data_IF_973380027350
#
_entry.id   IF_973380027350
#
_cell.length_a   1.000
_cell.length_b   1.000
_cell.length_c   1.000
_cell.angle_alpha   90.00
_cell.angle_beta   90.00
_cell.angle_gamma   90.00
#
_symmetry.space_group_name_H-M   'P 1'
#
loop_
_entity.id
_entity.type
_entity.pdbx_description
1 polymer ?
#
# COMPACT_ATOMS: atom_id res chain seq x y z
N UNK A 1 -39.76 -10.52 20.16
CA UNK A 1 -40.62 -9.34 19.96
C UNK A 1 -40.48 -8.29 21.30
N UNK A 2 -40.20 -6.84 20.89
CA UNK A 2 -40.36 -5.89 21.97
C UNK A 2 -40.93 -4.84 21.17
N UNK A 3 -42.21 -3.98 21.11
CA UNK A 3 -42.58 -2.92 20.20
C UNK A 3 -42.37 -1.49 20.99
N UNK A 4 -40.84 -1.18 20.51
CA UNK A 4 -40.66 0.14 20.46
C UNK A 4 -41.66 0.71 20.35
N UNK A 5 -42.31 1.91 21.18
CA UNK A 5 -43.25 2.97 20.64
C UNK A 5 -42.67 3.99 20.45
N UNK A 6 -42.94 3.92 18.77
CA UNK A 6 -42.54 5.14 17.51
C UNK A 6 -43.57 6.17 18.10
N UNK A 7 -43.41 6.84 19.32
CA UNK A 7 -43.72 8.29 19.26
C UNK A 7 -43.43 9.13 18.28
N UNK A 8 -43.88 9.65 17.66
CA UNK A 8 -44.24 10.30 15.90
C UNK A 8 -43.66 11.65 16.82
N UNK A 9 -42.47 12.25 16.73
CA UNK A 9 -41.96 13.51 17.00
C UNK A 9 -42.05 14.57 15.69
N UNK A 10 -42.77 15.41 15.33
CA UNK A 10 -43.13 16.11 14.28
C UNK A 10 -42.23 17.34 14.54
N UNK A 11 -41.37 17.51 13.30
CA UNK A 11 -40.24 18.80 12.94
C UNK A 11 -41.43 19.45 12.48
N UNK A 12 -41.60 21.29 13.06
CA UNK A 12 -42.55 21.73 12.01
C UNK A 12 -41.61 22.74 11.21
N UNK A 13 -42.07 22.34 9.91
CA UNK A 13 -41.19 23.37 9.27
C UNK A 13 -41.52 24.54 8.56
N UNK A 14 -40.70 25.54 9.08
CA UNK A 14 -41.41 27.21 9.19
C UNK A 14 -41.26 27.34 7.26
N UNK A 15 -42.98 27.29 7.09
CA UNK A 15 -43.27 28.31 5.80
C UNK A 15 -42.53 27.36 4.56
N UNK A 16 -42.70 25.83 3.88
CA UNK A 16 -42.99 25.65 3.16
C UNK A 16 -43.70 24.04 3.16
N UNK A 17 -44.77 24.06 2.03
CA UNK A 17 -46.25 22.73 2.25
C UNK A 17 -45.54 21.44 1.72
N UNK A 18 -44.30 21.19 2.19
CA UNK A 18 -43.99 19.14 2.18
C UNK A 18 -42.97 19.06 3.06
N UNK A 19 -44.10 18.20 4.32
CA UNK A 19 -43.60 17.82 5.72
C UNK A 19 -42.76 16.04 4.69
N UNK A 20 -41.34 16.64 5.25
CA UNK A 20 -40.02 15.61 4.85
C UNK A 20 -40.94 14.30 5.92
N UNK A 21 -40.92 13.35 5.17
CA UNK A 21 -41.25 12.09 6.24
C UNK A 21 -40.18 11.56 7.02
N UNK A 22 -39.68 11.30 8.45
CA UNK A 22 -38.52 11.07 9.19
C UNK A 22 -38.31 9.35 8.13
N UNK A 23 -39.21 8.56 7.42
CA UNK A 23 -38.74 7.61 6.92
C UNK A 23 -37.92 7.76 5.50
N UNK A 24 -37.44 8.96 4.93
CA UNK A 24 -37.13 9.78 3.85
C UNK A 24 -35.60 9.88 4.32
N UNK A 25 -35.33 10.31 5.72
CA UNK A 25 -34.19 10.97 6.53
C UNK A 25 -33.44 9.50 6.72
N UNK A 26 -34.62 8.23 7.22
CA UNK A 26 -33.93 6.96 7.65
C UNK A 26 -33.97 6.31 6.00
N UNK A 27 -32.85 6.14 4.99
CA UNK A 27 -33.01 4.78 4.25
C UNK A 27 -31.65 4.32 4.98
N UNK A 28 -32.00 2.88 4.71
CA UNK A 28 -31.12 1.72 5.27
C UNK A 28 -30.06 1.82 6.26
N UNK A 29 -30.82 2.26 7.42
CA UNK A 29 -30.02 2.95 8.90
C UNK A 29 -29.16 3.91 8.12
N UNK A 30 -28.84 4.84 7.65
CA UNK A 30 -28.44 5.76 7.13
C UNK A 30 -28.85 7.24 7.35
N UNK A 31 -28.54 8.42 7.40
CA UNK A 31 -28.96 9.35 7.35
C UNK A 31 -28.23 9.96 6.14
N UNK A 32 -29.21 10.41 5.54
CA UNK A 32 -28.69 11.15 4.09
C UNK A 32 -28.68 12.77 4.98
N UNK A 33 -27.29 13.40 4.52
CA UNK A 33 -27.65 15.36 5.06
C UNK A 33 -28.00 15.67 4.35
N UNK A 34 -28.00 15.68 2.76
CA UNK A 34 -28.23 16.67 1.75
C UNK A 34 -30.15 16.51 2.18
N UNK A 35 -30.56 15.84 2.50
CA UNK A 35 -31.96 15.79 3.15
C UNK A 35 -32.44 16.14 4.78
N UNK A 36 -30.92 15.92 5.22
CA UNK A 36 -31.14 16.85 6.62
C UNK A 36 -31.24 18.52 6.08
N UNK A 37 -30.01 18.75 5.78
CA UNK A 37 -29.96 20.12 4.97
C UNK A 37 -31.29 20.91 4.40
N UNK A 38 -32.04 19.93 3.40
CA UNK A 38 -33.07 20.29 2.63
C UNK A 38 -33.91 20.53 3.85
N UNK A 39 -34.48 19.77 4.93
CA UNK A 39 -35.16 19.90 5.58
C UNK A 39 -35.48 21.08 6.86
N UNK A 40 -34.31 21.01 6.72
CA UNK A 40 -33.59 22.44 8.16
C UNK A 40 -34.00 24.30 6.85
N UNK A 41 -33.34 24.24 5.99
CA UNK A 41 -33.42 25.27 5.16
C UNK A 41 -33.80 25.62 4.00
N UNK A 42 -34.31 24.77 3.24
CA UNK A 42 -36.03 24.59 2.45
C UNK A 42 -35.06 24.54 0.78
N UNK A 43 -33.79 24.66 0.29
CA UNK A 43 -33.15 24.38 -0.27
C UNK A 43 -32.29 23.56 -0.44
N UNK A 44 -31.72 23.06 -1.74
CA UNK A 44 -30.99 22.38 -2.06
C UNK A 44 -29.38 22.92 -2.08
N UNK A 45 -28.52 22.33 -0.95
CA UNK A 45 -27.26 22.83 -0.59
C UNK A 45 -26.03 22.55 -1.78
N UNK A 46 -25.15 23.75 -2.14
CA UNK A 46 -23.79 23.33 -2.28
C UNK A 46 -22.94 22.46 -1.65
N UNK A 47 -21.98 21.83 -1.71
CA UNK A 47 -21.12 20.80 -0.99
C UNK A 47 -19.76 20.79 -1.24
N UNK A 48 -19.19 20.62 -0.20
CA UNK A 48 -17.89 20.92 -0.28
C UNK A 48 -17.25 19.36 0.99
N UNK A 49 -16.35 18.67 0.38
CA UNK A 49 -16.13 17.14 1.07
C UNK A 49 -14.19 17.07 1.25
N UNK A 50 -14.15 16.46 2.44
CA UNK A 50 -12.88 16.61 2.44
C UNK A 50 -12.75 15.07 3.46
N UNK A 51 -11.91 14.07 2.70
CA UNK A 51 -11.34 12.79 3.18
C UNK A 51 -10.00 12.54 3.89
N UNK A 52 -10.42 11.51 4.76
CA UNK A 52 -9.50 11.19 6.21
C UNK A 52 -9.15 11.75 6.81
N UNK A 53 -10.83 12.14 7.87
CA UNK A 53 -10.34 13.45 8.54
C UNK A 53 -10.33 12.47 10.35
N UNK A 54 -9.84 13.37 10.95
CA UNK A 54 -10.48 13.25 12.41
C UNK A 54 -11.74 13.55 12.79
N UNK A 55 -12.41 12.85 12.95
CA UNK A 55 -13.39 13.65 12.95
C UNK A 55 -14.00 13.31 14.61
N UNK A 56 -13.58 12.77 15.48
CA UNK A 56 -13.66 13.17 17.29
C UNK A 56 -12.66 14.18 17.58
N UNK A 57 -11.47 14.40 16.91
CA UNK A 57 -10.94 15.96 17.01
C UNK A 57 -11.40 17.05 16.46
N UNK A 58 -12.07 16.87 15.23
CA UNK A 58 -12.82 18.12 14.55
C UNK A 58 -14.13 17.65 15.73
N UNK A 59 -14.74 17.04 15.54
CA UNK A 59 -16.00 17.44 16.73
C UNK A 59 -15.83 18.18 18.13
N UNK A 60 -14.58 17.86 19.07
CA UNK A 60 -14.37 18.54 19.98
C UNK A 60 -13.90 19.88 19.98
N UNK A 61 -13.41 19.72 18.51
CA UNK A 61 -13.23 21.56 18.48
C UNK A 61 -14.14 22.51 17.88
N UNK A 62 -15.03 21.70 17.07
CA UNK A 62 -16.15 22.95 17.00
C UNK A 62 -17.06 22.96 17.91
N UNK A 63 -17.84 21.90 18.93
CA UNK A 63 -18.01 22.01 20.29
C UNK A 63 -17.68 23.05 21.07
N UNK A 64 -15.89 23.22 20.95
CA UNK A 64 -15.13 24.02 21.65
C UNK A 64 -15.13 25.29 21.17
N UNK A 65 -15.01 25.77 20.07
CA UNK A 65 -14.58 27.22 18.90
C UNK A 65 -15.65 27.52 18.25
N UNK A 66 -16.62 26.94 18.21
CA UNK A 66 -18.06 27.47 17.06
C UNK A 66 -19.52 27.46 17.91
N UNK A 67 -19.21 27.09 19.50
CA UNK A 67 -20.54 27.12 19.77
C UNK A 67 -21.39 28.19 20.15
N UNK A 68 -20.72 29.27 19.80
CA UNK A 68 -21.28 30.73 19.98
C UNK A 68 -21.74 30.66 18.31
N UNK A 69 -21.23 29.70 17.45
CA UNK A 69 -22.33 30.14 16.21
C UNK A 69 -23.02 29.66 15.41
N UNK A 70 -23.29 27.88 16.52
CA UNK A 70 -24.33 27.38 16.23
C UNK A 70 -26.00 27.78 16.43
N UNK A 71 -26.70 27.80 15.56
CA UNK A 71 -27.85 27.32 15.84
C UNK A 71 -28.64 26.48 15.91
N UNK A 72 -28.58 25.20 16.04
CA UNK A 72 -28.51 23.80 16.68
C UNK A 72 -27.51 22.58 16.00
N UNK A 73 -27.62 21.99 16.60
CA UNK A 73 -26.90 20.96 16.52
C UNK A 73 -27.05 19.03 16.98
N UNK A 74 -26.66 17.92 16.24
CA UNK A 74 -27.87 17.06 16.25
C UNK A 74 -26.41 15.72 16.53
N UNK A 75 -26.25 14.56 16.78
CA UNK A 75 -25.05 13.69 17.44
C UNK A 75 -25.99 12.57 17.18
N UNK A 76 -25.52 11.82 16.19
CA UNK A 76 -26.14 10.33 16.12
C UNK A 76 -25.24 9.30 16.61
N UNK A 77 -25.13 9.07 17.92
CA UNK A 77 -24.52 7.78 18.27
C UNK A 77 -24.83 6.15 18.52
N UNK A 78 -24.49 5.51 18.15
CA UNK A 78 -24.64 4.08 18.03
C UNK A 78 -23.71 3.41 18.92
N UNK A 79 -24.08 2.29 19.84
CA UNK A 79 -23.06 0.93 20.36
C UNK A 79 -22.72 -0.03 19.14
N UNK A 80 -21.35 -0.13 19.45
CA UNK A 80 -20.49 -1.19 18.76
C UNK A 80 -20.56 -2.50 19.76
N UNK A 81 -21.29 -3.79 19.15
CA UNK A 81 -22.12 -5.00 19.97
C UNK A 81 -20.26 -5.24 20.54
N UNK A 82 -20.82 -5.78 21.80
CA UNK A 82 -19.24 -6.03 22.92
C UNK A 82 -19.17 -5.05 23.58
N UNK A 83 -19.29 -3.67 23.39
CA UNK A 83 -18.96 -1.91 23.98
C UNK A 83 -19.64 -1.77 24.81
N UNK A 84 -19.41 -1.18 26.00
CA UNK A 84 -20.08 -0.40 26.84
C UNK A 84 -20.24 1.21 26.31
N UNK A 85 -19.01 2.37 25.66
CA UNK A 85 -19.15 3.28 25.25
C UNK A 85 -19.93 3.58 23.32
N UNK A 86 -20.25 4.85 23.90
CA UNK A 86 -21.10 5.39 22.81
C UNK A 86 -20.26 5.55 21.73
N UNK A 87 -20.41 5.27 20.84
CA UNK A 87 -19.81 6.25 19.17
C UNK A 87 -20.31 6.81 18.82
N UNK A 88 -19.53 8.04 18.46
CA UNK A 88 -20.57 9.17 17.38
C UNK A 88 -20.51 8.35 16.27
N UNK A 89 -21.79 8.20 15.58
CA UNK A 89 -21.49 7.80 13.49
C UNK A 89 -21.58 9.46 13.14
N UNK A 90 -22.56 10.38 13.12
CA UNK A 90 -22.27 11.98 12.49
C UNK A 90 -22.99 12.65 13.21
N UNK A 91 -22.12 13.72 13.33
CA UNK A 91 -22.53 15.06 13.90
C UNK A 91 -22.77 15.96 13.12
N UNK A 92 -24.43 16.85 13.31
CA UNK A 92 -24.68 17.73 11.96
C UNK A 92 -24.58 18.92 12.96
N UNK A 93 -23.95 20.27 12.37
CA UNK A 93 -23.98 21.48 13.11
C UNK A 93 -24.92 22.48 12.43
N UNK A 94 -25.28 23.33 12.74
CA UNK A 94 -25.45 24.18 12.02
C UNK A 94 -25.46 25.48 12.46
N UNK A 95 -24.97 26.24 11.18
CA UNK A 95 -23.94 27.83 11.69
C UNK A 95 -25.33 28.10 10.68
N UNK A 96 -25.03 29.79 11.02
CA UNK A 96 -25.17 30.89 10.80
C UNK A 96 -25.22 30.85 9.08
N UNK A 97 -25.55 31.81 8.59
CA UNK A 97 -25.66 32.01 6.73
C UNK A 97 -25.93 30.77 5.75
N UNK A 98 -26.52 29.77 6.64
CA UNK A 98 -26.53 28.84 5.70
C UNK A 98 -26.13 27.51 5.57
N UNK A 99 -25.11 27.04 6.58
CA UNK A 99 -24.23 26.69 6.69
C UNK A 99 -24.71 25.69 7.46
N UNK A 100 -24.21 24.33 7.19
CA UNK A 100 -24.10 22.87 8.06
C UNK A 100 -22.97 22.26 7.74
N UNK A 101 -22.29 22.36 8.84
CA UNK A 101 -21.28 20.91 8.47
C UNK A 101 -21.50 19.94 8.88
N UNK A 102 -21.09 18.80 8.29
CA UNK A 102 -21.75 17.46 8.85
C UNK A 102 -19.84 16.13 9.13
N UNK A 103 -20.44 16.07 10.36
CA UNK A 103 -18.77 14.96 10.05
C UNK A 103 -19.05 13.72 10.77
N UNK A 104 -18.75 12.98 9.43
CA UNK A 104 -18.93 11.57 9.15
C UNK A 104 -17.64 10.49 9.94
N UNK A 105 -18.32 10.11 11.44
CA UNK A 105 -17.12 9.67 12.02
C UNK A 105 -16.78 7.99 11.26
N UNK A 106 -17.85 7.29 10.91
CA UNK A 106 -17.77 5.63 9.88
C UNK A 106 -17.03 6.08 9.04
N UNK A 107 -17.23 6.78 7.91
CA UNK A 107 -16.37 7.20 6.88
C UNK A 107 -14.52 8.08 6.93
N UNK A 108 -15.02 8.74 8.45
CA UNK A 108 -13.89 9.96 8.42
C UNK A 108 -13.87 10.71 7.19
N UNK A 109 -15.20 11.50 7.15
CA UNK A 109 -15.20 12.44 6.08
C UNK A 109 -15.67 14.22 6.74
N UNK A 110 -15.41 14.97 6.65
CA UNK A 110 -16.45 15.97 6.35
C UNK A 110 -17.08 16.67 5.28
N UNK A 111 -18.05 17.17 5.72
CA UNK A 111 -18.78 17.90 4.86
C UNK A 111 -18.84 19.43 5.33
N UNK A 112 -19.30 20.43 4.17
CA UNK A 112 -19.51 21.49 4.50
C UNK A 112 -20.61 21.93 3.26
N UNK A 113 -21.37 22.06 3.92
CA UNK A 113 -23.26 22.16 2.99
C UNK A 113 -23.53 23.81 3.03
N UNK A 114 -23.66 24.54 2.02
CA UNK A 114 -24.12 25.87 2.05
C UNK A 114 -24.67 26.27 1.01
N UNK A 115 -25.45 27.53 1.08
CA UNK A 115 -26.56 27.96 -0.08
C UNK A 115 -25.99 29.51 -0.20
N UNK A 116 -26.11 30.13 0.16
CA UNK A 116 -26.27 32.03 0.56
C UNK A 116 -25.02 32.57 1.36
N UNK A 117 -24.20 31.46 2.12
CA UNK A 117 -23.15 31.84 2.71
C UNK A 117 -21.85 32.28 1.68
N UNK A 118 -20.99 33.43 2.08
CA UNK A 118 -20.01 34.22 1.37
C UNK A 118 -18.80 32.89 1.48
N UNK A 119 -18.40 32.50 -0.20
CA UNK A 119 -17.62 31.12 -0.22
C UNK A 119 -16.50 31.41 0.78
N UNK A 120 -16.05 32.84 0.84
CA UNK A 120 -14.49 33.21 1.73
C UNK A 120 -14.92 32.93 2.77
N UNK A 121 -15.81 33.04 3.80
CA UNK A 121 -16.30 32.39 5.39
C UNK A 121 -16.07 30.64 4.86
N UNK A 122 -17.25 29.94 3.77
CA UNK A 122 -16.66 28.63 3.90
C UNK A 122 -15.53 28.30 3.77
N UNK A 123 -14.72 28.61 3.08
CA UNK A 123 -13.41 28.01 3.28
C UNK A 123 -12.26 28.58 4.03
N UNK A 124 -12.88 29.45 5.11
CA UNK A 124 -12.27 29.79 6.11
C UNK A 124 -12.78 28.40 7.37
N UNK A 125 -14.26 28.39 7.43
CA UNK A 125 -14.25 26.94 7.90
C UNK A 125 -13.86 25.70 7.59
N UNK A 126 -13.45 25.58 6.28
CA UNK A 126 -12.87 24.38 5.70
C UNK A 126 -11.37 24.20 5.77
N UNK A 127 -10.66 25.40 5.98
CA UNK A 127 -8.58 25.75 6.11
C UNK A 127 -9.17 25.42 7.82
N UNK A 128 -10.05 25.59 8.53
CA UNK A 128 -9.77 24.77 9.64
C UNK A 128 -9.86 23.51 10.11
N UNK A 129 -10.67 23.23 9.85
CA UNK A 129 -11.59 21.46 9.32
C UNK A 129 -10.41 20.78 8.83
N UNK A 130 -9.40 21.65 8.00
CA UNK A 130 -8.38 20.54 7.54
C UNK A 130 -7.25 20.46 8.41
N UNK A 131 -6.97 20.80 9.68
CA UNK A 131 -5.73 20.52 11.07
C UNK A 131 -5.98 19.19 11.52
N UNK A 132 -7.18 18.98 11.03
CA UNK A 132 -7.79 17.44 11.74
C UNK A 132 -7.62 16.41 10.66
N UNK A 133 -7.09 16.52 9.25
CA UNK A 133 -6.91 15.46 8.49
C UNK A 133 -5.90 14.97 8.72
N UNK A 134 -6.31 13.19 9.04
CA UNK A 134 -5.24 12.23 9.56
C UNK A 134 -4.13 12.46 8.70
N UNK A 135 -2.55 11.73 9.04
CA UNK A 135 -1.66 11.42 8.36
C UNK A 135 -2.09 10.15 7.68
N UNK A 136 -1.86 9.95 6.03
CA UNK A 136 -2.19 8.60 5.52
C UNK A 136 -0.90 8.16 5.77
N UNK A 137 -1.08 7.77 6.62
CA UNK A 137 -0.02 6.19 6.70
C UNK A 137 -0.35 5.16 6.13
N UNK A 138 0.21 5.38 5.26
CA UNK A 138 0.14 4.14 3.74
C UNK A 138 0.83 2.80 4.20
N UNK A 139 0.17 2.13 4.70
CA UNK A 139 0.73 0.60 5.21
C UNK A 139 1.04 -0.57 3.89
N UNK A 140 2.02 -0.61 4.31
CA UNK A 140 2.69 -1.81 2.63
C UNK A 140 2.29 -2.68 2.57
N UNK A 141 1.29 -2.77 1.86
CA UNK A 141 0.94 -4.16 1.37
C UNK A 141 1.55 -5.50 0.30
N UNK A 142 1.17 -6.63 0.50
CA UNK A 142 2.11 -7.24 -0.96
C UNK A 142 0.35 -8.22 -1.32
N UNK A 143 -0.04 -8.53 -2.39
CA UNK A 143 -0.51 -9.37 -2.94
C UNK A 143 0.09 -10.95 -3.00
N UNK A 144 -0.13 -11.92 -2.79
CA UNK A 144 0.94 -13.51 -2.98
C UNK A 144 -0.30 -13.82 -4.16
N UNK A 145 0.25 -14.64 -4.92
CA UNK A 145 -0.64 -15.35 -6.03
C UNK A 145 -0.75 -16.66 -5.32
N UNK A 146 -1.97 -16.89 -5.63
CA UNK A 146 -2.66 -18.45 -5.04
C UNK A 146 -3.05 -19.02 -6.24
N UNK A 147 -3.74 -20.56 -6.25
CA UNK A 147 -4.26 -21.52 -7.01
C UNK A 147 -4.88 -22.18 -5.97
N UNK A 148 -6.34 -22.09 -6.50
CA UNK A 148 -7.02 -23.15 -6.35
C UNK A 148 -8.13 -23.72 -7.88
N UNK A 149 -9.18 -24.47 -7.14
CA UNK A 149 -9.93 -25.18 -8.32
C UNK A 149 -10.88 -23.79 -9.09
N UNK A 150 -11.13 -23.06 -8.49
CA UNK A 150 -11.29 -21.88 -9.36
C UNK A 150 -10.77 -20.98 -10.38
N UNK A 151 -9.35 -21.22 -10.28
CA UNK A 151 -8.37 -20.44 -10.79
C UNK A 151 -7.61 -19.70 -9.86
N UNK A 152 -6.85 -18.30 -10.21
CA UNK A 152 -6.08 -17.72 -9.81
C UNK A 152 -6.42 -16.88 -8.90
N UNK A 153 -6.19 -16.54 -7.48
CA UNK A 153 -6.50 -15.42 -6.88
C UNK A 153 -5.02 -14.88 -6.23
N UNK A 154 -5.71 -13.40 -5.91
CA UNK A 154 -4.67 -12.62 -4.99
C UNK A 154 -4.86 -12.66 -3.04
N UNK A 155 -4.19 -13.26 -2.48
CA UNK A 155 -4.46 -12.98 -1.06
C UNK A 155 -3.61 -11.59 -0.76
N UNK A 156 -3.85 -10.69 0.21
CA UNK A 156 -3.29 -9.83 0.53
C UNK A 156 -2.86 -10.10 1.93
N UNK A 157 -1.37 -9.47 1.91
CA UNK A 157 -0.97 -9.52 3.15
C UNK A 157 0.16 -8.16 3.84
N UNK A 158 -0.14 -7.80 4.98
CA UNK A 158 0.66 -6.80 5.63
C UNK A 158 2.24 -7.12 5.50
N UNK A 159 2.88 -6.00 5.08
CA UNK A 159 4.35 -5.98 4.85
C UNK A 159 5.06 -5.14 6.18
N UNK A 160 6.02 -5.94 6.81
CA UNK A 160 7.05 -4.55 7.44
C UNK A 160 7.82 -4.24 6.42
N UNK A 161 8.16 -3.10 6.83
CA UNK A 161 9.32 -2.79 6.05
C UNK A 161 10.10 -2.78 7.06
N UNK A 162 11.45 -3.42 6.79
CA UNK A 162 12.72 -3.52 7.34
C UNK A 162 13.22 -1.99 7.57
N UNK A 163 14.00 -1.77 9.21
CA UNK A 163 14.61 -0.56 9.69
C UNK A 163 16.36 -0.67 9.02
N UNK A 164 16.53 -0.24 7.46
CA UNK A 164 17.50 0.15 7.10
C UNK A 164 17.94 1.13 6.34
N UNK A 165 19.13 1.30 6.53
CA UNK A 165 19.59 2.64 5.97
C UNK A 165 20.27 2.42 4.77
N UNK A 166 20.13 2.37 3.51
CA UNK A 166 20.84 1.35 1.74
C UNK A 166 22.03 1.78 2.29
N UNK A 167 22.46 3.28 2.29
CA UNK A 167 23.95 3.57 2.34
C UNK A 167 25.11 2.84 3.07
N UNK A 168 24.30 2.35 4.18
CA UNK A 168 24.76 1.40 5.34
C UNK A 168 24.86 -0.03 5.07
N UNK A 169 23.84 -0.60 4.88
CA UNK A 169 23.53 -1.78 4.24
C UNK A 169 24.05 -2.55 2.67
N UNK A 170 24.60 -1.65 1.80
CA UNK A 170 25.08 -1.92 0.62
C UNK A 170 26.51 -0.87 0.04
N UNK A 171 27.12 -1.82 -0.98
CA UNK A 171 28.28 -0.73 -1.30
C UNK A 171 27.92 0.61 -1.83
N UNK A 172 28.89 1.13 -1.67
CA UNK A 172 29.07 2.50 -2.91
C UNK A 172 28.43 2.61 -3.63
N UNK A 173 28.60 1.37 -4.72
CA UNK A 173 27.82 1.87 -6.33
C UNK A 173 26.43 1.39 -6.11
N UNK A 174 25.82 0.98 -5.38
CA UNK A 174 24.78 0.27 -5.00
C UNK A 174 23.38 1.71 -5.24
N UNK A 175 23.81 3.36 -4.26
CA UNK A 175 22.77 3.90 -4.53
C UNK A 175 22.53 4.72 -5.30
N UNK A 176 23.07 5.02 -6.52
CA UNK A 176 22.69 5.38 -7.78
C UNK A 176 21.12 4.02 -8.52
N UNK A 177 22.19 2.96 -8.45
CA UNK A 177 21.03 2.14 -9.00
C UNK A 177 19.68 1.89 -7.96
N UNK A 178 19.41 2.25 -6.70
CA UNK A 178 18.98 1.92 -5.51
C UNK A 178 17.77 3.51 -6.13
N UNK A 179 17.83 4.18 -6.46
CA UNK A 179 17.25 5.40 -6.73
C UNK A 179 16.91 5.18 -7.96
N UNK A 180 17.66 4.88 -9.21
CA UNK A 180 16.98 4.45 -10.63
C UNK A 180 16.04 3.54 -9.90
N UNK A 181 16.14 2.27 -9.41
CA UNK A 181 14.92 1.16 -9.27
C UNK A 181 13.46 2.08 -8.63
N UNK A 182 14.00 2.69 -7.55
CA UNK A 182 12.69 3.08 -6.95
C UNK A 182 11.98 4.35 -7.53
N UNK A 183 12.61 4.94 -8.64
CA UNK A 183 12.05 6.07 -9.43
C UNK A 183 11.26 5.06 -10.62
N UNK A 184 11.92 4.26 -10.98
CA UNK A 184 11.17 3.74 -11.99
C UNK A 184 9.95 2.78 -11.38
N UNK A 185 10.16 2.22 -10.41
CA UNK A 185 9.26 1.11 -9.99
C UNK A 185 7.77 1.86 -9.08
N UNK A 186 8.03 3.21 -9.19
CA UNK A 186 7.41 4.29 -8.44
C UNK A 186 6.39 4.74 -9.77
N UNK A 187 6.61 4.64 -11.18
CA UNK A 187 6.35 5.43 -12.18
C UNK A 187 5.01 4.13 -12.40
N UNK A 188 4.23 5.25 -12.81
CA UNK A 188 2.84 5.00 -13.27
C UNK A 188 2.88 4.56 -14.71
N UNK A 189 2.40 3.43 -14.95
CA UNK A 189 2.40 2.96 -16.58
C UNK A 189 3.66 2.65 -17.04
N UNK A 190 4.63 2.08 -16.01
CA UNK A 190 6.16 1.87 -17.05
C UNK A 190 6.04 0.31 -16.81
N UNK A 191 7.07 -0.22 -17.73
CA UNK A 191 7.51 -1.62 -18.11
C UNK A 191 8.86 -2.02 -17.74
N UNK A 192 8.79 -3.24 -17.59
CA UNK A 192 10.23 -3.42 -17.66
C UNK A 192 10.78 -4.65 -16.73
N UNK A 193 11.94 -4.94 -16.69
CA UNK A 193 12.84 -5.89 -15.76
C UNK A 193 13.52 -5.62 -15.47
N UNK A 194 13.57 -5.98 -13.81
CA UNK A 194 14.44 -5.26 -12.73
C UNK A 194 15.47 -6.70 -12.32
N UNK A 195 16.70 -7.18 -12.63
CA UNK A 195 17.20 -8.67 -12.38
C UNK A 195 18.40 -8.05 -11.36
N UNK A 196 18.07 -8.90 -10.12
CA UNK A 196 18.56 -8.91 -8.77
C UNK A 196 19.20 -10.19 -8.59
N UNK A 197 20.78 -10.20 -8.58
CA UNK A 197 21.47 -11.13 -8.26
C UNK A 197 22.70 -11.28 -7.43
N UNK A 198 23.16 -12.29 -6.87
CA UNK A 198 24.41 -12.48 -6.28
C UNK A 198 24.56 -13.61 -5.45
N UNK A 199 25.25 -14.04 -4.44
CA UNK A 199 25.86 -14.89 -3.33
C UNK A 199 24.41 -14.92 -2.20
N UNK A 200 24.67 -15.89 -2.11
CA UNK A 200 23.33 -16.11 -0.63
C UNK A 200 24.19 -14.77 0.25
N UNK A 201 23.08 -14.79 0.86
CA UNK A 201 23.70 -13.70 1.95
C UNK A 201 23.78 -12.20 1.72
N UNK A 202 23.95 -12.07 0.69
CA UNK A 202 24.19 -10.36 0.16
C UNK A 202 23.35 -9.39 0.32
N UNK A 203 21.74 -10.10 0.90
CA UNK A 203 21.15 -8.95 1.20
C UNK A 203 19.92 -8.77 0.48
N UNK A 204 20.02 -9.43 -0.70
CA UNK A 204 19.04 -9.54 -1.78
C UNK A 204 17.49 -9.12 -1.14
N UNK A 205 16.90 -10.84 -0.61
CA UNK A 205 15.92 -10.45 0.32
C UNK A 205 15.50 -9.54 0.91
N UNK A 206 16.12 -9.16 1.67
CA UNK A 206 15.95 -8.03 2.82
C UNK A 206 16.07 -6.81 1.91
N UNK A 207 16.78 -6.26 1.04
CA UNK A 207 16.22 -5.52 -0.35
C UNK A 207 15.14 -5.50 -0.75
N UNK A 208 14.47 -6.56 -1.28
CA UNK A 208 13.28 -7.06 -1.81
C UNK A 208 11.58 -6.43 -0.89
N UNK A 209 12.36 -6.94 0.29
CA UNK A 209 11.59 -6.75 1.66
C UNK A 209 11.82 -4.91 1.38
N UNK A 210 12.70 -4.52 1.72
CA UNK A 210 13.05 -3.11 1.83
C UNK A 210 12.07 -2.17 0.64
N UNK A 211 12.10 -2.60 -0.66
CA UNK A 211 11.82 -2.15 -1.90
C UNK A 211 9.93 -2.39 -1.80
N UNK A 212 9.61 -3.56 -1.45
CA UNK A 212 8.11 -3.62 -1.02
C UNK A 212 7.64 -2.71 -0.35
N UNK A 213 8.32 -2.74 1.09
CA UNK A 213 7.98 -1.65 1.95
C UNK A 213 8.14 0.41 1.54
N UNK A 214 8.52 0.17 0.37
CA UNK A 214 9.14 1.68 -0.05
C UNK A 214 8.04 1.91 -1.24
N UNK A 215 7.60 1.11 -2.22
CA UNK A 215 6.95 1.63 -3.17
C UNK A 215 5.65 1.84 -3.46
N UNK A 216 4.69 2.88 -3.64
CA UNK A 216 3.25 3.08 -3.70
C UNK A 216 2.87 2.62 -5.16
N UNK A 217 3.03 1.32 -5.16
CA UNK A 217 2.56 0.36 -6.30
C UNK A 217 2.02 -0.95 -6.02
N UNK A 218 0.62 -1.38 -6.85
CA UNK A 218 0.41 -2.58 -6.38
C UNK A 218 1.56 -4.05 -6.66
N UNK A 219 1.61 -5.10 -5.78
CA UNK A 219 3.03 -5.53 -5.42
C UNK A 219 2.17 -7.25 -6.35
N UNK A 220 2.66 -7.96 -6.74
CA UNK A 220 1.86 -9.20 -6.87
C UNK A 220 3.69 -10.00 -6.46
N UNK A 221 2.98 -10.98 -5.37
CA UNK A 221 4.57 -11.89 -4.96
C UNK A 221 3.89 -13.08 -6.08
N UNK A 222 4.81 -13.62 -6.76
CA UNK A 222 4.70 -15.13 -7.56
C UNK A 222 5.53 -15.97 -7.07
N UNK A 223 4.91 -17.01 -6.02
CA UNK A 223 5.64 -17.98 -5.91
C UNK A 223 6.44 -18.73 -6.87
N UNK A 224 7.30 -19.53 -6.31
CA UNK A 224 8.23 -20.01 -7.45
C UNK A 224 7.83 -22.18 -7.26
N UNK A 225 6.88 -22.49 -6.66
CA UNK A 225 6.24 -23.09 -7.00
C UNK A 225 5.16 -23.24 -8.00
N UNK A 226 5.07 -21.73 -8.68
CA UNK A 226 3.74 -21.27 -9.45
C UNK A 226 4.30 -21.37 -10.94
N UNK A 227 5.25 -21.12 -11.46
CA UNK A 227 6.40 -21.09 -12.18
C UNK A 227 5.65 -21.46 -13.23
N UNK A 228 5.24 -22.88 -13.20
CA UNK A 228 4.63 -23.45 -14.54
C UNK A 228 3.96 -23.05 -15.24
N UNK A 229 2.57 -22.15 -14.30
CA UNK A 229 1.52 -21.31 -14.78
C UNK A 229 1.99 -20.25 -15.33
N UNK A 230 2.70 -19.42 -15.36
CA UNK A 230 2.96 -18.22 -15.89
C UNK A 230 2.41 -18.49 -17.23
N UNK A 231 2.23 -19.05 -18.31
CA UNK A 231 1.71 -19.12 -19.44
C UNK A 231 0.41 -19.41 -19.63
N UNK A 232 -0.33 -19.58 -18.45
CA UNK A 232 -2.16 -20.15 -18.02
C UNK A 232 -2.99 -19.22 -18.09
N UNK A 233 -4.02 -19.10 -19.26
CA UNK A 233 -4.96 -17.98 -19.63
C UNK A 233 -5.10 -17.05 -18.23
N UNK A 234 -5.60 -18.18 -17.28
CA UNK A 234 -6.20 -17.57 -16.21
C UNK A 234 -5.17 -16.75 -15.57
N UNK A 235 -4.07 -16.70 -15.33
CA UNK A 235 -3.09 -15.98 -14.69
C UNK A 235 -2.67 -14.86 -15.33
N UNK A 236 -2.56 -14.76 -17.05
CA UNK A 236 -2.96 -13.55 -17.82
C UNK A 236 -4.07 -13.20 -17.33
N UNK A 237 -5.49 -13.80 -17.44
CA UNK A 237 -6.70 -12.99 -17.27
C UNK A 237 -6.82 -12.09 -15.59
N UNK A 238 -5.81 -12.62 -14.59
CA UNK A 238 -5.61 -11.98 -13.17
C UNK A 238 -4.70 -11.03 -13.48
N UNK A 239 -3.58 -10.99 -14.57
CA UNK A 239 -2.62 -9.98 -14.56
C UNK A 239 -3.84 -8.52 -15.14
N UNK A 240 -4.14 -8.98 -16.35
CA UNK A 240 -5.56 -7.68 -16.76
C UNK A 240 -6.68 -7.39 -15.96
N UNK A 241 -6.35 -8.26 -15.05
CA UNK A 241 -7.57 -7.13 -13.74
C UNK A 241 -6.31 -6.37 -12.79
N UNK A 242 -5.73 -6.46 -13.26
CA UNK A 242 -4.53 -5.74 -12.17
C UNK A 242 -3.48 -5.21 -13.41
N UNK A 243 -3.98 -4.05 -13.87
CA UNK A 243 -2.82 -3.41 -14.33
C UNK A 243 -1.91 -2.70 -13.85
N UNK A 244 -0.51 -2.11 -13.89
CA UNK A 244 0.31 -1.34 -13.32
C UNK A 244 0.69 -1.50 -12.00
N UNK A 245 1.13 -2.99 -12.41
CA UNK A 245 1.25 -3.62 -10.76
C UNK A 245 2.81 -4.27 -10.90
N UNK A 246 3.46 -4.37 -10.25
CA UNK A 246 4.65 -5.13 -9.84
C UNK A 246 4.36 -6.59 -9.16
N UNK A 247 5.22 -7.46 -10.61
CA UNK A 247 5.39 -9.17 -10.04
C UNK A 247 6.71 -9.63 -9.74
N UNK A 248 6.94 -9.80 -8.66
CA UNK A 248 8.04 -10.33 -7.90
C UNK A 248 7.89 -11.52 -8.26
N UNK A 249 9.45 -12.00 -8.59
CA UNK A 249 9.26 -13.53 -8.58
C UNK A 249 11.11 -13.36 -7.64
N UNK A 250 11.00 -14.21 -6.28
CA UNK A 250 11.96 -14.68 -5.69
C UNK A 250 12.49 -16.18 -6.21
N UNK A 251 13.70 -16.32 -5.96
CA UNK A 251 14.51 -17.48 -6.47
C UNK A 251 13.98 -17.57 -8.18
N UNK A 252 14.04 -17.13 -8.42
CA UNK A 252 13.51 -16.72 -9.96
C UNK A 252 14.71 -18.06 -11.05
N UNK A 253 15.58 -18.67 -10.97
CA UNK A 253 16.54 -19.86 -11.35
C UNK A 253 15.83 -20.34 -12.36
N UNK A 254 14.59 -20.84 -11.77
CA UNK A 254 14.13 -22.12 -12.56
C UNK A 254 13.28 -21.32 -13.64
N UNK A 255 13.25 -20.20 -13.56
CA UNK A 255 12.15 -19.37 -14.62
C UNK A 255 12.76 -18.74 -15.61
N UNK A 256 14.24 -18.05 -15.57
CA UNK A 256 15.01 -17.49 -15.79
C UNK A 256 16.59 -17.84 -16.75
N UNK A 257 17.03 -19.02 -16.38
CA UNK A 257 17.95 -19.59 -16.86
C UNK A 257 18.38 -20.42 -18.28
N UNK A 258 19.26 -19.95 -18.54
CA UNK A 258 19.39 -20.33 -20.14
C UNK A 258 19.56 -22.06 -20.55
N UNK A 259 19.83 -22.72 -19.53
CA UNK A 259 19.76 -24.47 -19.80
C UNK A 259 19.54 -24.92 -21.02
N UNK A 260 20.62 -25.69 -22.02
CA UNK A 260 20.18 -25.99 -23.10
C UNK A 260 18.49 -26.60 -23.54
N UNK A 261 18.58 -25.77 -25.19
CA UNK A 261 17.63 -26.33 -25.99
C UNK A 261 16.65 -27.35 -26.07
N UNK A 262 15.37 -26.93 -24.92
CA UNK A 262 13.99 -27.34 -25.90
C UNK A 262 13.37 -25.76 -24.89
N UNK A 263 12.67 -24.72 -25.62
CA UNK A 263 11.87 -24.12 -25.51
C UNK A 263 11.08 -24.25 -24.43
N UNK A 264 11.82 -23.17 -23.11
CA UNK A 264 10.97 -22.75 -21.76
C UNK A 264 9.49 -21.96 -21.95
N UNK A 265 8.63 -21.81 -22.41
CA UNK A 265 7.48 -21.17 -22.45
C UNK A 265 7.51 -20.38 -21.27
N UNK A 266 8.12 -20.24 -20.29
CA UNK A 266 7.78 -19.44 -18.77
C UNK A 266 9.14 -18.12 -19.53
N UNK A 267 10.02 -18.39 -20.25
CA UNK A 267 11.22 -16.65 -20.42
C UNK A 267 10.39 -16.19 -21.60
N UNK A 268 9.83 -16.80 -22.63
CA UNK A 268 8.82 -16.02 -23.83
C UNK A 268 7.51 -15.11 -22.90
N UNK A 269 6.96 -16.32 -21.76
CA UNK A 269 5.77 -15.69 -21.27
C UNK A 269 6.45 -14.29 -20.94
N UNK A 270 7.23 -13.92 -19.57
CA UNK A 270 7.72 -12.95 -18.95
C UNK A 270 8.50 -12.21 -20.19
N UNK A 271 8.60 -12.41 -21.24
CA UNK A 271 9.01 -11.47 -22.25
C UNK A 271 7.99 -11.16 -22.70
N UNK A 272 6.58 -11.84 -23.04
CA UNK A 272 5.63 -10.95 -24.00
C UNK A 272 4.73 -9.81 -22.67
N UNK A 273 4.82 -10.36 -21.46
CA UNK A 273 4.04 -9.83 -20.43
C UNK A 273 5.08 -8.41 -20.04
N UNK A 274 6.23 -8.26 -20.50
CA UNK A 274 7.25 -7.14 -19.87
C UNK A 274 7.57 -6.18 -21.19
N UNK A 275 7.65 -6.71 -22.35
CA UNK A 275 7.74 -6.02 -23.40
C UNK A 275 6.72 -6.25 -24.99
N UNK A 276 5.98 -7.52 -24.78
CA UNK A 276 5.16 -8.03 -26.01
C UNK A 276 3.72 -7.17 -25.86
N UNK A 277 2.87 -7.21 -26.96
CA UNK A 277 1.70 -6.21 -27.37
C UNK A 277 1.13 -6.39 -25.78
N UNK A 278 0.98 -7.20 -24.97
CA UNK A 278 0.42 -7.34 -23.53
C UNK A 278 1.24 -5.71 -22.88
N UNK A 279 1.93 -5.98 -22.89
CA UNK A 279 2.99 -5.17 -21.66
C UNK A 279 2.36 -3.77 -21.94
N UNK A 280 2.27 -3.29 -23.00
CA UNK A 280 1.07 -2.09 -22.98
C UNK A 280 -0.20 -1.75 -22.39
N UNK A 281 -1.02 -2.92 -22.54
CA UNK A 281 -2.18 -2.56 -21.66
C UNK A 281 -1.62 -2.85 -20.31
N UNK A 282 -1.07 -3.79 -20.13
CA UNK A 282 -0.88 -4.49 -18.93
C UNK A 282 0.04 -3.55 -17.79
N UNK A 283 1.09 -3.05 -18.58
CA UNK A 283 2.16 -2.49 -17.79
C UNK A 283 2.48 -2.92 -16.63
N UNK A 284 2.94 -4.29 -16.45
CA UNK A 284 3.56 -4.74 -15.61
C UNK A 284 5.07 -4.99 -15.54
N UNK A 285 5.77 -4.18 -14.13
CA UNK A 285 7.24 -4.42 -14.11
C UNK A 285 7.49 -5.58 -13.40
N UNK A 286 8.75 -6.67 -13.83
CA UNK A 286 9.19 -7.69 -13.34
C UNK A 286 10.19 -7.61 -12.56
N UNK A 287 10.33 -7.88 -10.88
CA UNK A 287 11.51 -7.94 -10.18
C UNK A 287 11.99 -9.12 -10.07
N UNK A 288 13.08 -9.89 -10.44
CA UNK A 288 13.96 -11.48 -10.46
C UNK A 288 15.01 -10.98 -9.65
N UNK A 289 14.66 -12.15 -8.63
CA UNK A 289 15.74 -12.16 -7.47
C UNK A 289 16.57 -13.28 -7.68
N UNK A 290 17.86 -13.84 -8.15
CA UNK A 290 18.44 -15.07 -7.93
C UNK A 290 19.44 -15.09 -7.63
N UNK A 291 20.11 -16.03 -7.38
CA UNK A 291 21.68 -16.44 -6.82
C UNK A 291 22.75 -17.03 -7.73
N UNK A 292 22.27 -17.76 -8.97
CA UNK A 292 23.28 -17.76 -10.02
C UNK A 292 23.91 -16.40 -10.52
N UNK A 293 24.93 -17.10 -11.61
CA UNK A 293 25.69 -16.15 -12.09
C UNK A 293 24.89 -15.11 -13.37
N UNK A 294 24.72 -14.20 -13.67
CA UNK A 294 24.03 -14.06 -14.51
C UNK A 294 24.57 -14.32 -15.84
N UNK A 295 25.62 -14.56 -16.47
CA UNK A 295 26.05 -15.44 -17.38
C UNK A 295 24.89 -16.26 -18.19
N UNK A 296 24.38 -17.39 -16.82
CA UNK A 296 23.31 -18.17 -17.13
C UNK A 296 22.14 -17.41 -17.07
N UNK A 297 21.88 -16.44 -17.15
CA UNK A 297 20.32 -16.15 -17.21
C UNK A 297 20.17 -15.78 -19.06
N UNK A 298 19.54 -16.26 -19.39
CA UNK A 298 18.88 -16.00 -21.11
C UNK A 298 19.09 -14.53 -21.71
N UNK A 299 20.00 -14.38 -22.46
CA UNK A 299 19.97 -12.86 -22.64
C UNK A 299 19.09 -12.12 -23.08
N UNK A 300 17.99 -12.79 -24.03
CA UNK A 300 16.88 -11.80 -24.31
C UNK A 300 16.15 -10.97 -23.37
N UNK A 301 16.39 -11.52 -22.12
CA UNK A 301 16.02 -10.81 -20.59
C UNK A 301 16.76 -9.56 -20.06
N UNK A 302 17.70 -9.54 -20.94
CA UNK A 302 19.15 -8.94 -20.45
C UNK A 302 19.64 -7.80 -21.81
N UNK A 303 18.58 -7.43 -22.56
CA UNK A 303 18.29 -6.63 -23.12
C UNK A 303 18.72 -5.17 -23.31
N UNK A 304 19.20 -4.07 -23.63
CA UNK A 304 18.93 -2.40 -23.85
C UNK A 304 17.53 -2.13 -24.30
N UNK A 305 16.64 -1.28 -23.18
CA UNK A 305 15.35 -1.60 -23.81
C UNK A 305 14.41 -1.96 -22.70
N UNK A 306 14.61 -3.01 -22.44
CA UNK A 306 13.51 -4.20 -21.38
C UNK A 306 14.42 -4.09 -19.90
N UNK A 307 15.17 -3.71 -19.20
CA UNK A 307 15.69 -3.66 -18.32
C UNK A 307 15.29 -2.14 -17.64
N UNK A 308 14.79 -2.82 -16.27
CA UNK A 308 14.81 -1.61 -15.53
C UNK A 308 16.29 -0.97 -14.84
N UNK A 309 16.74 -1.95 -14.23
CA UNK A 309 18.54 -2.27 -13.78
C UNK A 309 18.57 -3.42 -13.60
N UNK A 310 19.84 -3.81 -13.81
CA UNK A 310 20.49 -5.19 -13.36
C UNK A 310 21.68 -4.92 -12.18
N UNK A 311 21.68 -5.84 -10.87
CA UNK A 311 22.56 -5.44 -10.05
C UNK A 311 22.76 -6.35 -9.16
N UNK A 312 24.36 -6.66 -9.01
CA UNK A 312 25.03 -7.97 -8.99
C UNK A 312 25.36 -7.52 -6.94
N UNK A 313 24.35 -7.86 -5.92
CA UNK A 313 24.60 -7.80 -4.57
C UNK A 313 26.19 -8.83 -4.31
N UNK A 314 27.68 -8.14 -4.55
CA UNK A 314 28.95 -8.59 -4.22
C UNK A 314 28.87 -8.40 -2.47
N UNK A 315 29.90 -9.14 -1.73
CA UNK A 315 29.98 -9.38 -0.69
C UNK A 315 30.36 -7.62 -0.58
N UNK A 316 30.51 -7.39 0.88
CA UNK A 316 30.29 -5.72 1.78
C UNK A 316 32.00 -5.55 1.15
N UNK A 317 32.24 -4.19 0.85
CA UNK A 317 33.87 -3.87 1.05
C UNK A 317 34.25 -3.68 2.76
N UNK A 318 35.21 -4.19 2.66
CA UNK A 318 36.08 -4.09 4.08
C UNK A 318 35.70 -2.55 5.17
N UNK A 319 36.04 -1.47 4.17
CA UNK A 319 35.44 -0.26 5.27
C UNK A 319 34.30 -0.04 5.37
N UNK A 320 33.06 -0.35 4.78
CA UNK A 320 31.98 -0.50 4.41
C UNK A 320 31.47 -1.38 5.86
N UNK A 321 31.49 -2.55 5.65
CA UNK A 321 31.74 -4.02 6.87
C UNK A 321 32.09 -3.19 7.92
N UNK A 322 33.11 -2.76 8.37
CA UNK A 322 34.03 -2.03 9.50
C UNK A 322 32.71 -0.92 9.82
N UNK A 323 32.37 -0.02 8.88
CA UNK A 323 31.30 0.81 9.34
C UNK A 323 29.87 0.45 10.20
N UNK A 324 29.59 -0.58 9.20
CA UNK A 324 28.43 -1.22 9.52
C UNK A 324 28.29 -1.69 10.56
N UNK A 325 28.89 -2.39 11.06
CA UNK A 325 29.71 -2.91 12.11
C UNK A 325 29.60 -2.26 13.05
N UNK A 326 30.42 -1.37 13.42
CA UNK A 326 30.60 -0.29 14.24
C UNK A 326 29.17 0.12 15.08
N UNK A 327 28.69 0.89 13.57
CA UNK A 327 27.16 0.94 13.48
C UNK A 327 25.76 -0.02 14.66
N UNK A 328 26.45 -1.41 14.18
CA UNK A 328 25.39 -2.55 15.07
C UNK A 328 26.39 -2.32 16.45
N UNK A 329 27.11 -2.25 17.01
CA UNK A 329 28.01 -1.99 18.42
C UNK A 329 28.99 -3.28 18.26
N UNK A 330 29.29 -4.01 17.23
CA UNK A 330 29.90 -5.13 17.27
C UNK A 330 31.87 -4.54 16.90
N UNK A 331 32.79 -5.15 17.63
CA UNK A 331 33.59 -5.26 17.82
C UNK A 331 34.65 -6.27 16.99
N UNK A 332 33.94 -7.06 16.04
CA UNK A 332 35.07 -8.49 15.70
C UNK A 332 35.73 -7.49 14.64
N UNK A 333 36.59 -7.98 14.60
CA UNK A 333 38.17 -7.49 13.51
C UNK A 333 37.70 -8.11 11.97
N UNK A 334 37.60 -7.67 11.15
CA UNK A 334 37.40 -7.57 9.63
C UNK A 334 38.38 -7.05 8.96
N UNK A 335 39.05 -8.57 8.39
CA UNK A 335 39.84 -8.63 7.61
C UNK A 335 39.70 -8.70 5.79
N UNK A 336 38.61 -9.18 5.65
CA UNK A 336 38.08 -8.97 4.49
C UNK A 336 37.11 -9.14 3.80
N UNK A 337 36.03 -9.12 2.48
CA UNK A 337 35.07 -8.32 2.34
C UNK A 337 33.93 -9.44 2.88
N UNK A 338 33.19 -9.33 3.62
CA UNK A 338 31.76 -10.04 4.05
C UNK A 338 30.36 -9.87 3.35
N UNK A 339 29.46 -10.65 3.57
CA UNK A 339 28.09 -10.83 3.38
C UNK A 339 27.50 -10.07 4.14
N UNK A 340 26.54 -9.70 3.99
CA UNK A 340 25.31 -8.78 4.98
C UNK A 340 25.03 -9.88 6.11
N UNK A 341 24.50 -11.24 6.36
CA UNK A 341 24.29 -11.60 6.75
C UNK A 341 25.28 -12.29 7.95
N UNK A 342 26.76 -12.45 7.73
CA UNK A 342 28.19 -12.68 8.17
C UNK A 342 28.07 -10.96 9.49
N UNK A 343 27.62 -9.76 8.84
CA UNK A 343 27.97 -8.53 9.49
C UNK A 343 27.17 -8.78 10.55
N UNK A 344 25.44 -8.77 10.08
CA UNK A 344 24.30 -8.68 11.13
C UNK A 344 24.93 -10.09 12.15
N UNK A 345 25.25 -11.38 12.28
CA UNK A 345 25.42 -12.10 12.90
C UNK A 345 26.67 -12.55 13.47
N UNK A 346 27.39 -11.90 13.84
CA UNK A 346 28.99 -11.66 14.10
C UNK A 346 28.76 -12.90 15.48
N UNK A 347 27.97 -12.86 16.46
CA UNK A 347 27.59 -13.09 17.84
C UNK A 347 27.16 -14.69 17.61
N UNK A 348 26.64 -14.94 16.42
CA UNK A 348 26.36 -16.48 16.38
C UNK A 348 27.39 -17.95 15.80
N UNK A 349 27.21 -18.56 16.79
CA UNK A 349 27.93 -19.63 16.50
C UNK A 349 27.65 -20.22 14.73
N UNK A 350 28.86 -20.87 14.49
CA UNK A 350 28.53 -21.16 12.77
C UNK A 350 28.29 -22.65 13.26
N UNK A 351 26.85 -23.05 12.85
CA UNK A 351 26.92 -24.58 12.93
C UNK A 351 27.33 -25.08 11.73
N UNK A 352 28.39 -25.28 11.50
CA UNK A 352 28.81 -25.84 9.98
C UNK A 352 29.35 -26.76 10.66
N UNK A 353 28.27 -28.23 10.00
CA UNK A 353 28.82 -29.64 10.02
C UNK A 353 29.68 -29.70 9.02
N UNK A 354 30.99 -29.87 9.65
CA UNK A 354 32.36 -30.62 9.11
C UNK A 354 32.46 -31.58 8.59
N UNK A 355 31.46 -31.93 7.09
CA UNK A 355 31.95 -33.00 6.24
C UNK A 355 33.46 -32.95 6.25
N UNK A 356 33.95 -34.19 7.26
CA UNK A 356 35.52 -34.63 6.65
C UNK A 356 35.37 -35.16 5.51
N UNK A 357 35.39 -34.37 3.73
CA UNK A 357 35.93 -34.94 2.99
C UNK A 357 37.42 -36.26 3.46
N UNK A 358 37.05 -37.62 3.74
CA UNK A 358 37.79 -38.71 3.33
C UNK A 358 38.26 -38.00 2.27
N UNK A 359 39.35 -37.96 2.22
CA UNK A 359 40.32 -38.44 1.05
C UNK A 359 40.25 -39.38 0.93
N UNK A 360 39.46 -40.59 0.06
CA UNK A 360 40.07 -41.86 -0.39
C UNK A 360 41.10 -41.74 -1.35
N UNK A 361 42.62 -42.25 -1.22
CA UNK A 361 43.69 -41.93 -1.83
C UNK A 361 44.01 -43.26 -2.05
N UNK A 362 44.50 -43.69 -3.24
CA UNK A 362 44.88 -44.87 -4.23
C UNK A 362 43.82 -45.87 -4.84
#
# INVERSE_FOLDING_TARGET
MTKVNQESIKIDLKGNSDKVRLSEIYKDYTINPIIVYLSHFGYIPHAITDHGMNCYRANDWILKNLSDKFQEHYLFKYNQRGKSKLLIGNGFYFLEQDIMINLDHTESKSWIYYKHADVALVEGYRKQLLRFKKKNTWKPKISILMKNEDGFYLKQMPVQKPRLNIEDNYNNDFLEVHQQIKERLSRKNDKGILLLHGKPGTGKTTYLRYLIGSVRKRIIFFPPNLASYIVDPGFIELLISHPNSILVIEDAESIIASRDSVNRPSVSALLNISDGLLSDFLNIQLVCSFNIDISNVDMALTRKGRLIAKYEFKEMEIEKAKALSKKLGMNGDIDGPMTLTEIYNQKEENYTQTLMKKAIGF
#
